data_IF_212523943668
#
_entry.id   IF_212523943668
#
_cell.length_a   1.000
_cell.length_b   1.000
_cell.length_c   1.000
_cell.angle_alpha   90.00
_cell.angle_beta   90.00
_cell.angle_gamma   90.00
#
_symmetry.space_group_name_H-M   'P 1'
#
loop_
_entity.id
_entity.type
_entity.pdbx_description
1 polymer ?
#
# COMPACT_ATOMS: atom_id res chain seq x y z
N UNK A 1 7.63 24.35 29.52
CA UNK A 1 8.17 23.79 28.93
C UNK A 1 6.84 22.78 28.39
N UNK A 2 7.05 22.86 27.01
CA UNK A 2 5.69 21.72 26.09
C UNK A 2 6.73 21.08 24.77
N UNK A 3 6.51 19.51 25.57
CA UNK A 3 6.76 18.26 25.10
C UNK A 3 5.79 17.33 23.66
N UNK A 4 5.97 17.61 22.24
CA UNK A 4 4.94 17.19 22.04
C UNK A 4 5.77 15.74 21.09
N UNK A 5 5.46 14.90 21.26
CA UNK A 5 5.69 13.60 20.25
C UNK A 5 4.65 13.22 19.41
N UNK A 6 5.19 13.56 17.96
CA UNK A 6 3.88 13.39 17.11
C UNK A 6 4.50 12.04 15.79
N UNK A 7 3.09 11.31 15.43
CA UNK A 7 3.56 10.59 14.17
C UNK A 7 3.04 11.17 13.03
N UNK A 8 3.73 11.39 11.84
CA UNK A 8 2.39 11.83 11.16
C UNK A 8 2.78 10.42 9.57
N UNK A 9 1.84 9.98 9.01
CA UNK A 9 1.77 9.91 7.81
C UNK A 9 1.85 10.33 6.74
N UNK A 10 2.39 10.67 5.81
CA UNK A 10 2.15 11.54 4.73
C UNK A 10 2.18 10.71 3.40
N UNK A 11 0.48 10.74 2.72
CA UNK A 11 0.44 9.63 1.33
C UNK A 11 0.85 10.47 0.62
N UNK A 12 1.44 10.54 -0.42
CA UNK A 12 1.35 11.47 -1.78
C UNK A 12 0.92 10.36 -3.28
N UNK A 13 -0.49 10.98 -3.63
CA UNK A 13 -1.33 10.42 -5.09
C UNK A 13 -0.96 11.21 -6.07
N UNK A 14 -0.47 10.77 -6.93
CA UNK A 14 -0.46 11.91 -8.76
C UNK A 14 -1.27 10.65 -9.15
N UNK A 15 -2.42 11.55 -10.17
CA UNK A 15 -2.98 10.79 -11.27
C UNK A 15 -2.55 11.91 -12.67
N UNK A 16 -3.13 11.19 -13.83
CA UNK A 16 -2.48 12.30 -15.59
C UNK A 16 -1.24 12.33 -15.57
N UNK A 17 -0.51 12.78 -16.96
CA UNK A 17 0.88 13.26 -17.12
C UNK A 17 0.78 15.06 -17.49
N UNK A 18 2.06 15.51 -17.23
CA UNK A 18 2.25 16.77 -18.00
C UNK A 18 1.11 17.79 -17.03
N UNK A 19 0.94 19.19 -17.93
CA UNK A 19 -0.24 19.93 -17.59
C UNK A 19 -1.58 19.68 -17.18
N UNK A 20 -1.70 18.35 -17.03
CA UNK A 20 -3.07 17.37 -16.49
C UNK A 20 -3.25 16.75 -15.50
N UNK A 21 -1.94 16.86 -14.81
CA UNK A 21 -1.65 16.39 -13.63
C UNK A 21 -2.26 16.73 -12.74
N UNK A 22 -2.80 15.90 -11.62
CA UNK A 22 -3.73 16.02 -10.32
C UNK A 22 -2.86 15.18 -9.10
N UNK A 23 -2.71 15.71 -7.80
CA UNK A 23 -1.73 15.34 -7.25
C UNK A 23 -2.93 16.11 -5.84
N UNK A 24 -3.03 14.52 -4.87
CA UNK A 24 -3.38 14.88 -3.36
C UNK A 24 -2.22 14.47 -2.31
N UNK A 25 -1.78 15.32 -1.12
CA UNK A 25 -1.24 15.04 -0.19
C UNK A 25 -2.10 14.96 0.56
N UNK A 26 -2.18 13.97 1.21
CA UNK A 26 -2.79 13.44 2.58
C UNK A 26 -1.43 13.49 3.65
N UNK A 27 -2.17 14.67 5.06
CA UNK A 27 -0.87 14.54 5.94
C UNK A 27 -1.79 13.85 6.97
N UNK A 28 -1.90 12.88 8.20
CA UNK A 28 -3.14 12.07 8.77
C UNK A 28 -2.19 12.76 10.03
N UNK A 29 -1.88 13.48 10.94
CA UNK A 29 -0.76 13.58 12.23
C UNK A 29 -1.43 12.77 13.61
N UNK A 30 -0.81 11.46 14.06
CA UNK A 30 -1.03 11.33 15.18
C UNK A 30 -0.61 11.95 16.55
N UNK A 31 -1.26 12.81 17.20
CA UNK A 31 -0.20 13.22 18.62
C UNK A 31 -0.53 11.95 19.49
N UNK A 32 0.60 11.90 20.18
CA UNK A 32 0.26 11.52 21.78
C UNK A 32 -1.27 11.81 22.59
N UNK A 33 -2.25 11.02 22.75
CA UNK A 33 -3.32 11.77 23.05
C UNK A 33 -2.98 12.51 25.38
N UNK A 34 -2.11 11.62 25.45
CA UNK A 34 -1.79 11.54 26.50
C UNK A 34 -0.15 11.67 26.81
N UNK A 35 0.26 12.76 27.38
CA UNK A 35 1.52 12.85 28.46
C UNK A 35 1.46 14.39 28.65
N UNK A 36 0.39 14.55 29.51
CA UNK A 36 0.12 15.96 30.18
C UNK A 36 1.26 15.33 31.15
N UNK A 37 2.13 15.55 31.31
CA UNK A 37 2.67 16.43 32.33
C UNK A 37 2.74 17.22 33.58
N UNK A 38 1.70 17.19 34.27
CA UNK A 38 1.61 18.42 35.62
C UNK A 38 0.12 19.26 35.11
N UNK A 39 -0.63 18.91 35.71
CA UNK A 39 -1.69 19.66 36.46
C UNK A 39 -2.73 19.97 35.29
N UNK A 40 -3.85 19.72 35.71
CA UNK A 40 -5.37 19.52 35.03
C UNK A 40 -5.56 21.10 34.14
N UNK A 41 -5.15 21.25 32.92
CA UNK A 41 -5.56 22.05 31.65
C UNK A 41 -6.26 21.38 30.84
N UNK A 42 -7.32 21.71 29.90
CA UNK A 42 -7.95 21.85 29.33
C UNK A 42 -7.69 21.25 27.56
N UNK A 43 -7.40 20.44 27.18
CA UNK A 43 -7.16 19.98 25.65
C UNK A 43 -7.19 21.64 24.76
N UNK A 44 -5.81 22.00 24.34
CA UNK A 44 -5.49 23.55 23.67
C UNK A 44 -5.40 22.98 22.16
N UNK A 45 -6.65 23.34 21.54
CA UNK A 45 -6.81 23.62 20.63
C UNK A 45 -5.35 24.20 19.73
N UNK A 46 -5.07 23.77 18.17
CA UNK A 46 -4.65 24.85 17.14
C UNK A 46 -4.53 25.85 17.41
N UNK A 47 -2.69 26.01 17.92
CA UNK A 47 -2.39 27.25 17.73
C UNK A 47 -2.28 28.02 19.17
N UNK A 48 -1.56 28.30 20.00
CA UNK A 48 -1.59 29.30 20.84
C UNK A 48 -1.64 30.44 20.64
N UNK A 49 -2.09 31.51 21.67
CA UNK A 49 -3.12 33.06 21.15
C UNK A 49 -1.38 33.84 20.81
N UNK A 50 -1.21 34.62 20.58
CA UNK A 50 -0.30 35.69 20.83
C UNK A 50 -0.56 36.61 22.29
N UNK A 51 -1.57 36.34 22.85
CA UNK A 51 -1.75 37.00 24.08
C UNK A 51 -1.27 36.00 25.35
N UNK A 52 -1.45 34.45 25.50
CA UNK A 52 -0.52 33.55 26.32
C UNK A 52 1.09 33.90 26.13
N UNK A 53 1.61 34.70 24.94
CA UNK A 53 2.95 34.98 24.75
C UNK A 53 3.20 36.26 25.49
N UNK A 54 2.03 36.99 26.14
CA UNK A 54 2.22 38.51 26.57
C UNK A 54 1.96 38.26 28.37
N UNK A 55 1.72 37.00 28.37
CA UNK A 55 0.60 37.13 29.94
C UNK A 55 1.66 37.03 31.00
N UNK A 56 2.85 36.99 31.45
CA UNK A 56 4.20 37.06 32.29
C UNK A 56 3.86 35.32 32.89
N UNK A 57 3.38 34.19 31.82
CA UNK A 57 3.64 33.11 32.29
C UNK A 57 5.08 32.62 32.74
N UNK A 58 5.29 32.22 34.07
CA UNK A 58 6.90 31.44 33.86
C UNK A 58 6.98 30.44 33.41
N UNK A 59 8.03 30.53 32.75
CA UNK A 59 8.13 28.66 32.22
C UNK A 59 8.65 27.98 33.04
N UNK A 60 8.11 26.90 33.23
CA UNK A 60 8.66 25.72 34.32
C UNK A 60 10.41 25.39 33.39
N UNK A 61 11.23 25.20 34.54
CA UNK A 61 12.73 24.99 33.95
C UNK A 61 13.36 23.97 34.15
N UNK A 62 13.32 22.99 33.24
CA UNK A 62 13.95 21.79 33.10
C UNK A 62 15.26 21.44 33.84
N UNK A 63 15.11 20.94 34.88
CA UNK A 63 16.46 20.83 35.44
C UNK A 63 17.96 20.45 34.84
N UNK A 64 19.24 20.73 35.55
CA UNK A 64 20.01 20.10 35.08
C UNK A 64 20.12 18.17 34.57
N UNK A 65 20.61 17.63 34.16
CA UNK A 65 20.71 16.47 34.18
C UNK A 65 20.02 15.58 32.38
N UNK A 66 19.94 14.10 32.84
CA UNK A 66 19.22 13.93 31.58
C UNK A 66 18.21 13.23 32.20
N UNK A 67 16.93 13.62 31.07
CA UNK A 67 15.13 13.85 31.52
C UNK A 67 15.41 12.04 30.21
N UNK A 68 14.08 11.36 30.49
CA UNK A 68 13.64 10.56 29.92
C UNK A 68 12.14 10.45 29.69
N UNK A 69 11.70 10.66 28.53
CA UNK A 69 10.22 10.99 28.94
C UNK A 69 9.48 9.37 27.42
N UNK A 70 8.97 8.41 28.24
CA UNK A 70 8.52 6.99 27.64
C UNK A 70 6.65 8.26 26.96
N UNK A 71 7.06 7.20 25.66
CA UNK A 71 5.87 7.75 24.64
C UNK A 71 6.12 6.44 23.92
N UNK A 72 4.18 6.26 24.01
CA UNK A 72 3.42 5.40 23.15
C UNK A 72 2.35 5.79 22.21
N UNK A 73 1.75 5.59 20.93
CA UNK A 73 1.27 5.54 20.11
C UNK A 73 0.85 4.28 19.31
N UNK A 74 -0.37 4.24 19.13
CA UNK A 74 -0.85 3.00 17.99
C UNK A 74 -1.11 3.50 17.01
N UNK A 75 -0.33 2.46 16.11
CA UNK A 75 -0.74 2.56 14.44
C UNK A 75 -1.90 2.74 14.10
N UNK A 76 -2.55 3.21 13.00
CA UNK A 76 -3.87 3.17 12.79
C UNK A 76 -4.34 1.82 12.32
N UNK A 77 -5.33 1.96 12.53
CA UNK A 77 -6.23 0.20 11.93
C UNK A 77 -6.45 0.82 10.38
N UNK A 78 -5.84 0.04 9.03
CA UNK A 78 -5.41 -0.09 7.88
C UNK A 78 -4.10 1.07 7.61
N UNK A 79 -3.40 1.31 8.29
CA UNK A 79 -2.29 1.85 7.94
C UNK A 79 -1.50 1.60 6.62
N UNK A 80 -1.02 2.10 5.62
CA UNK A 80 -0.42 1.84 4.86
C UNK A 80 0.85 1.34 4.58
N UNK A 81 1.13 0.70 4.31
CA UNK A 81 2.85 0.07 4.18
C UNK A 81 3.47 1.62 3.71
N UNK A 82 4.65 1.08 3.84
CA UNK A 82 5.95 2.48 3.19
C UNK A 82 6.33 1.79 2.05
N UNK A 83 6.04 2.63 0.61
CA UNK A 83 6.20 2.27 -0.56
C UNK A 83 6.55 3.41 -1.30
N UNK A 84 7.14 3.22 -2.32
CA UNK A 84 7.73 4.12 -3.53
C UNK A 84 6.92 3.73 -4.65
N UNK A 85 6.11 3.76 -5.32
CA UNK A 85 5.63 3.31 -6.43
C UNK A 85 5.62 3.99 -7.39
N UNK A 86 5.13 3.98 -8.66
CA UNK A 86 5.11 5.26 -9.83
C UNK A 86 3.86 5.95 -9.67
N UNK A 87 3.00 5.94 -8.50
CA UNK A 87 1.52 6.80 -8.92
C UNK A 87 1.10 7.24 -7.34
N UNK A 88 1.99 6.69 -6.21
CA UNK A 88 2.26 6.23 -4.95
C UNK A 88 3.48 6.53 -4.17
N UNK A 89 3.51 7.37 -3.07
CA UNK A 89 4.55 7.97 -2.45
C UNK A 89 4.22 7.78 -0.46
N UNK A 90 4.20 6.67 0.00
CA UNK A 90 3.85 6.74 1.58
C UNK A 90 5.27 6.08 2.52
N UNK A 91 5.48 7.37 3.15
CA UNK A 91 6.40 8.00 4.30
C UNK A 91 5.64 7.85 5.48
N UNK A 92 6.22 7.11 6.70
CA UNK A 92 6.00 7.45 7.80
C UNK A 92 7.14 7.83 8.80
N UNK A 93 6.70 9.26 9.64
CA UNK A 93 7.70 9.79 10.46
C UNK A 93 7.20 10.29 11.82
N UNK A 94 8.07 9.62 12.73
CA UNK A 94 8.13 10.30 14.13
C UNK A 94 8.77 11.42 14.23
N UNK A 95 8.15 12.20 15.16
CA UNK A 95 9.22 13.88 15.42
C UNK A 95 9.12 13.69 16.61
N UNK A 96 10.72 14.07 17.29
CA UNK A 96 9.94 15.10 18.95
C UNK A 96 10.62 16.22 18.82
N UNK A 97 9.30 16.97 19.39
CA UNK A 97 9.83 18.71 19.25
C UNK A 97 9.78 18.86 20.66
N UNK A 98 10.83 19.87 21.13
CA UNK A 98 10.96 20.60 22.03
C UNK A 98 11.29 22.02 22.38
N UNK A 99 10.05 22.58 22.75
CA UNK A 99 9.79 24.16 22.88
C UNK A 99 10.75 24.96 23.72
N UNK A 100 11.67 25.58 22.79
CA UNK A 100 12.27 26.28 23.85
C UNK A 100 11.95 27.96 23.70
N UNK A 101 11.76 28.48 24.95
CA UNK A 101 11.13 30.00 25.17
C UNK A 101 12.11 30.84 24.64
N UNK A 102 11.86 31.89 23.78
CA UNK A 102 12.61 32.77 22.52
C UNK A 102 13.73 31.97 22.77
N UNK A 103 14.31 30.78 22.68
CA UNK A 103 15.03 29.84 21.72
C UNK A 103 14.70 29.45 20.35
N UNK A 104 15.74 28.60 19.37
CA UNK A 104 15.29 27.40 18.25
C UNK A 104 14.76 26.53 18.93
N UNK A 105 13.73 26.16 18.19
CA UNK A 105 12.61 24.68 18.93
C UNK A 105 14.12 23.50 18.46
N UNK A 106 13.86 22.42 19.27
CA UNK A 106 14.76 21.56 18.77
C UNK A 106 14.00 20.42 18.64
N UNK A 107 13.97 20.13 17.10
CA UNK A 107 13.50 19.05 16.44
C UNK A 107 14.53 17.98 16.05
N UNK A 108 13.58 16.41 16.77
CA UNK A 108 14.43 15.04 16.10
C UNK A 108 13.40 14.33 15.36
N UNK A 109 13.63 13.79 14.18
CA UNK A 109 12.86 13.36 13.49
C UNK A 109 13.44 11.60 12.99
N UNK A 110 12.70 11.30 13.10
CA UNK A 110 13.24 9.30 12.47
C UNK A 110 11.94 8.74 11.59
N UNK A 111 12.44 8.23 10.74
CA UNK A 111 11.50 7.33 9.61
C UNK A 111 11.42 5.79 10.21
N UNK A 112 9.94 5.74 10.28
CA UNK A 112 9.83 4.23 10.57
C UNK A 112 8.95 3.67 9.44
N UNK A 113 8.79 2.29 9.47
CA UNK A 113 8.13 1.01 8.71
C UNK A 113 7.40 0.66 9.56
N UNK A 114 5.98 0.67 8.62
CA UNK A 114 4.46 0.11 8.89
C UNK A 114 4.51 -0.84 8.13
N UNK A 115 4.14 -2.19 8.52
CA UNK A 115 4.16 -3.50 7.67
C UNK A 115 2.84 -3.81 8.27
N UNK A 116 1.59 -4.18 7.40
CA UNK A 116 0.64 -4.42 7.42
C UNK A 116 0.50 -5.85 7.36
N UNK A 117 -0.29 -6.66 8.49
CA UNK A 117 -0.51 -7.56 8.15
C UNK A 117 -1.22 -8.45 7.62
N UNK A 118 0.22 -9.86 7.34
CA UNK A 118 -0.17 -10.60 6.03
C UNK A 118 -1.62 -11.06 5.74
N UNK A 119 -2.43 -10.98 4.61
CA UNK A 119 -3.47 -11.44 4.40
C UNK A 119 -3.52 -12.89 4.39
N UNK A 120 -4.68 -13.93 4.96
CA UNK A 120 -4.58 -15.18 4.88
C UNK A 120 -4.99 -15.66 4.04
N UNK A 121 -5.20 -16.82 3.53
CA UNK A 121 -5.51 -18.00 2.73
C UNK A 121 -6.30 -17.45 1.60
N UNK A 122 -6.24 -17.48 0.08
CA UNK A 122 -7.08 -16.56 -0.62
C UNK A 122 -7.19 -17.77 -1.96
N UNK A 123 -8.53 -18.41 -1.53
CA UNK A 123 -8.91 -19.23 -3.19
C UNK A 123 -9.51 -18.36 -3.85
N UNK A 124 -8.88 -18.52 -4.89
CA UNK A 124 -9.81 -17.46 -6.13
C UNK A 124 -10.05 -18.64 -7.37
N UNK A 125 -11.54 -17.93 -8.07
CA UNK A 125 -11.89 -18.50 -9.52
C UNK A 125 -12.32 -17.19 -10.51
N UNK A 126 -12.22 -17.35 -11.31
CA UNK A 126 -12.31 -16.39 -12.05
C UNK A 126 -12.88 -16.84 -13.75
N UNK A 127 -13.45 -16.84 -14.67
CA UNK A 127 -13.60 -17.13 -15.67
C UNK A 127 -13.77 -16.07 -16.62
N UNK A 128 -13.42 -15.96 -18.09
CA UNK A 128 -13.69 -15.19 -18.79
C UNK A 128 -14.31 -15.53 -20.26
N UNK A 129 -14.72 -15.01 -20.77
CA UNK A 129 -15.52 -15.68 -22.09
C UNK A 129 -14.81 -14.25 -23.69
N UNK A 130 -14.24 -14.47 -24.37
CA UNK A 130 -14.31 -13.66 -25.71
C UNK A 130 -15.09 -14.87 -27.07
N UNK A 131 -15.98 -14.53 -27.41
CA UNK A 131 -16.25 -15.03 -28.86
C UNK A 131 -16.28 -16.50 -29.02
N UNK A 132 -14.94 -16.90 -29.16
CA UNK A 132 -14.67 -18.65 -29.67
C UNK A 132 -13.74 -19.08 -28.36
N UNK A 133 -13.07 -17.92 -27.50
CA UNK A 133 -12.24 -18.77 -26.50
C UNK A 133 -12.21 -18.09 -25.28
N UNK A 134 -12.53 -19.29 -24.18
CA UNK A 134 -12.68 -19.02 -22.75
C UNK A 134 -11.74 -19.04 -22.08
N UNK A 135 -11.43 -18.63 -21.34
CA UNK A 135 -10.30 -18.56 -20.49
C UNK A 135 -11.05 -18.86 -18.79
N UNK A 136 -10.71 -20.14 -18.24
CA UNK A 136 -10.89 -20.22 -16.61
C UNK A 136 -9.40 -20.42 -15.97
N UNK A 137 -9.35 -19.68 -14.47
CA UNK A 137 -8.29 -19.74 -13.82
C UNK A 137 -8.52 -19.78 -12.46
N UNK A 138 -7.73 -20.50 -11.99
CA UNK A 138 -7.86 -20.81 -10.27
C UNK A 138 -7.03 -21.18 -9.47
N UNK A 139 -7.38 -20.25 -8.40
CA UNK A 139 -5.85 -20.31 -7.20
C UNK A 139 -6.25 -21.82 -5.92
N UNK A 140 -5.94 -22.20 -5.91
CA UNK A 140 -5.57 -23.19 -5.04
C UNK A 140 -5.36 -22.65 -3.39
N UNK A 141 -6.11 -23.03 -2.27
CA UNK A 141 -6.11 -22.25 -1.06
C UNK A 141 -4.36 -22.47 -0.37
N UNK A 142 -3.61 -21.44 -0.17
CA UNK A 142 -1.90 -21.57 0.86
C UNK A 142 -2.01 -19.83 1.42
N UNK A 143 -0.83 -20.33 1.66
CA UNK A 143 0.07 -19.05 1.96
C UNK A 143 0.16 -17.90 0.99
N UNK A 144 -0.40 -16.66 1.24
CA UNK A 144 -0.20 -15.71 0.70
C UNK A 144 0.97 -15.27 2.02
N UNK A 145 2.13 -14.25 0.86
CA UNK A 145 3.23 -14.11 1.68
C UNK A 145 4.64 -13.58 1.06
N UNK A 146 5.39 -12.71 1.40
CA UNK A 146 6.93 -12.49 1.00
C UNK A 146 7.16 -14.56 0.17
N UNK A 147 7.93 -14.29 -0.75
CA UNK A 147 8.47 -15.29 -1.39
C UNK A 147 7.65 -16.51 -1.32
N UNK A 148 6.50 -16.68 -1.00
CA UNK A 148 5.89 -17.61 -0.96
C UNK A 148 4.99 -18.22 -2.49
N UNK A 149 4.85 -19.56 -2.50
CA UNK A 149 4.55 -20.41 -4.17
C UNK A 149 2.99 -20.50 -3.89
N UNK A 150 2.21 -19.67 -4.64
CA UNK A 150 0.58 -19.64 -5.56
C UNK A 150 0.85 -20.68 -6.77
N UNK A 151 -0.46 -21.64 -6.31
CA UNK A 151 -0.44 -22.66 -6.97
C UNK A 151 -2.06 -22.57 -7.62
N UNK A 152 -2.27 -22.80 -8.58
CA UNK A 152 -3.37 -23.33 -9.53
C UNK A 152 -3.52 -23.51 -10.74
N UNK A 153 -4.67 -23.66 -11.41
CA UNK A 153 -5.16 -24.14 -12.32
C UNK A 153 -5.69 -23.29 -13.66
N UNK A 154 -4.90 -23.64 -15.01
CA UNK A 154 -6.00 -22.70 -15.53
C UNK A 154 -6.47 -23.69 -16.87
N UNK A 155 -8.09 -23.15 -17.71
CA UNK A 155 -8.24 -24.69 -19.10
C UNK A 155 -8.61 -23.31 -19.37
N UNK A 156 -8.38 -23.61 -20.89
CA UNK A 156 -9.23 -23.37 -22.25
C UNK A 156 -9.88 -23.68 -23.02
N UNK A 157 -10.71 -23.00 -23.40
CA UNK A 157 -11.75 -23.65 -24.41
C UNK A 157 -12.00 -23.03 -25.77
N UNK A 158 -11.36 -23.51 -27.08
CA UNK A 158 -11.21 -23.18 -27.96
C UNK A 158 -12.46 -23.77 -29.31
N UNK A 159 -13.25 -23.16 -29.07
CA UNK A 159 -14.53 -23.51 -29.72
C UNK A 159 -14.24 -23.30 -31.23
N UNK A 160 -13.45 -22.50 -31.63
CA UNK A 160 -13.60 -21.26 -33.13
C UNK A 160 -12.04 -21.49 -33.76
N UNK A 161 -11.59 -22.89 -33.00
CA UNK A 161 -10.34 -23.34 -33.87
C UNK A 161 -9.46 -22.06 -34.25
N UNK A 162 -9.37 -21.25 -33.15
CA UNK A 162 -8.63 -20.24 -33.30
C UNK A 162 -7.07 -20.88 -32.66
N UNK A 163 -5.61 -20.35 -33.44
CA UNK A 163 -4.08 -20.52 -32.91
C UNK A 163 -3.43 -19.59 -31.78
N UNK A 164 -3.50 -20.64 -30.60
CA UNK A 164 -3.49 -20.24 -29.40
C UNK A 164 -1.61 -20.57 -29.28
N UNK A 165 -0.88 -19.58 -29.37
CA UNK A 165 0.46 -19.80 -29.94
C UNK A 165 1.11 -20.03 -28.12
N UNK A 166 0.56 -18.94 -27.15
CA UNK A 166 1.27 -19.58 -25.87
C UNK A 166 -0.37 -19.07 -24.57
N UNK A 167 0.23 -19.96 -23.62
CA UNK A 167 -0.52 -19.25 -22.46
C UNK A 167 0.61 -18.32 -21.82
N UNK A 168 0.47 -17.56 -20.55
CA UNK A 168 0.84 -16.85 -20.13
C UNK A 168 0.47 -16.47 -18.46
N UNK A 169 1.41 -17.06 -17.64
CA UNK A 169 0.66 -16.80 -16.16
C UNK A 169 1.50 -16.20 -15.18
N UNK A 170 1.46 -14.90 -15.04
CA UNK A 170 2.33 -13.94 -14.60
C UNK A 170 1.48 -13.24 -13.52
N UNK A 171 2.71 -13.17 -12.20
CA UNK A 171 2.39 -12.48 -11.02
C UNK A 171 2.78 -11.00 -11.29
N UNK A 172 1.43 -10.42 -11.16
CA UNK A 172 1.69 -8.56 -10.92
C UNK A 172 1.06 -7.98 -9.92
N UNK A 173 2.06 -6.88 -9.80
CA UNK A 173 1.91 -6.27 -8.88
C UNK A 173 0.85 -4.82 -9.08
N UNK A 174 -0.36 -4.55 -8.82
CA UNK A 174 -1.15 -3.69 -9.06
C UNK A 174 -1.50 -2.54 -8.07
N UNK A 175 -0.95 -1.27 -8.94
CA UNK A 175 -1.04 -0.33 -7.70
C UNK A 175 -2.19 0.77 -7.99
N UNK A 176 -3.30 0.72 -7.19
CA UNK A 176 -4.43 2.27 -7.56
C UNK A 176 -3.99 3.28 -6.78
N UNK A 177 -3.88 4.28 -7.11
CA UNK A 177 -4.16 5.66 -6.50
C UNK A 177 -5.49 6.44 -7.09
N UNK A 178 -5.85 7.31 -5.82
CA UNK A 178 -7.01 8.21 -6.17
C UNK A 178 -6.58 9.60 -5.72
N UNK A 179 -6.91 10.29 -6.60
CA UNK A 179 -6.61 11.79 -6.35
C UNK A 179 -7.62 12.79 -7.13
N UNK A 180 -8.68 13.61 -6.05
CA UNK A 180 -9.64 14.63 -6.81
C UNK A 180 -10.63 14.01 -7.59
N UNK A 181 -11.09 12.78 -6.93
CA UNK A 181 -11.86 12.06 -7.86
C UNK A 181 -11.43 11.10 -8.86
N UNK A 182 -10.40 11.09 -9.32
CA UNK A 182 -9.95 10.55 -10.14
C UNK A 182 -8.94 9.28 -9.81
N UNK A 183 -9.60 7.81 -10.43
CA UNK A 183 -8.82 6.68 -10.22
C UNK A 183 -7.21 6.73 -11.71
N UNK A 184 -6.31 6.00 -10.94
CA UNK A 184 -5.33 5.42 -11.57
C UNK A 184 -4.96 4.43 -11.14
N UNK A 185 -5.15 3.30 -11.96
CA UNK A 185 -4.35 1.73 -11.65
C UNK A 185 -3.58 1.51 -12.61
N UNK A 186 -2.74 0.77 -11.98
CA UNK A 186 -1.10 0.34 -13.10
C UNK A 186 -1.09 -0.92 -12.46
N UNK A 187 -0.53 -1.69 -13.65
CA UNK A 187 -0.59 -3.14 -13.42
C UNK A 187 1.36 -3.48 -13.94
N UNK A 188 2.27 -3.79 -13.13
CA UNK A 188 3.63 -4.11 -13.36
C UNK A 188 3.56 -6.13 -13.13
N UNK A 189 4.39 -6.20 -14.26
CA UNK A 189 4.37 -7.73 -14.01
C UNK A 189 6.04 -7.98 -13.31
N UNK A 190 5.61 -8.91 -12.32
CA UNK A 190 6.81 -9.28 -10.98
C UNK A 190 8.32 -10.38 -11.54
N UNK A 191 6.88 -11.26 -12.11
CA UNK A 191 7.13 -13.00 -12.58
C UNK A 191 6.12 -13.38 -13.46
N UNK A 192 6.84 -14.08 -14.35
CA UNK A 192 5.64 -14.85 -15.14
C UNK A 192 6.47 -16.17 -15.88
N UNK A 193 5.61 -17.00 -16.24
CA UNK A 193 5.56 -18.71 -16.42
C UNK A 193 5.05 -18.50 -17.96
N UNK A 194 5.67 -19.18 -18.82
CA UNK A 194 4.91 -19.01 -20.34
C UNK A 194 4.48 -20.68 -20.58
N UNK A 195 4.12 -20.99 -21.25
CA UNK A 195 2.84 -22.43 -21.88
C UNK A 195 3.09 -22.27 -22.87
N UNK A 196 3.74 -23.26 -24.02
CA UNK A 196 2.96 -23.54 -25.23
C UNK A 196 1.99 -24.03 -25.61
N UNK A 197 1.57 -23.06 -26.48
CA UNK A 197 0.25 -23.40 -26.99
C UNK A 197 -0.24 -25.28 -27.40
N UNK A 198 0.94 -25.78 -28.15
CA UNK A 198 0.68 -26.97 -28.21
C UNK A 198 0.91 -28.20 -27.57
N UNK A 199 0.79 -27.48 -25.75
CA UNK A 199 0.62 -28.32 -24.92
C UNK A 199 -1.01 -27.65 -23.90
N UNK A 200 -1.43 -27.17 -24.64
CA UNK A 200 -2.78 -26.67 -24.29
C UNK A 200 -4.22 -27.52 -24.92
N UNK A 201 -4.21 -28.25 -23.77
CA UNK A 201 -5.43 -29.22 -24.14
C UNK A 201 -6.62 -28.79 -23.86
N UNK A 202 -7.49 -29.73 -23.51
CA UNK A 202 -9.30 -29.79 -22.96
C UNK A 202 -9.03 -29.99 -21.29
N UNK A 203 -7.59 -30.42 -20.79
CA UNK A 203 -7.64 -30.42 -19.48
C UNK A 203 -7.11 -29.36 -18.84
N UNK A 204 -7.12 -29.23 -17.47
CA UNK A 204 -7.09 -27.88 -17.10
C UNK A 204 -5.17 -28.00 -16.77
N UNK A 205 -4.33 -27.38 -16.94
CA UNK A 205 -2.70 -27.05 -16.79
C UNK A 205 -2.58 -26.22 -15.26
N UNK A 206 -1.66 -26.92 -14.68
CA UNK A 206 -1.44 -26.64 -13.22
C UNK A 206 -0.38 -25.86 -13.42
N UNK A 207 -0.33 -24.81 -12.67
CA UNK A 207 0.65 -24.21 -12.51
C UNK A 207 1.60 -23.63 -11.31
N UNK A 208 2.65 -23.28 -10.86
CA UNK A 208 3.04 -22.93 -9.78
C UNK A 208 4.11 -21.21 -9.87
N UNK A 209 3.46 -20.28 -8.92
CA UNK A 209 4.36 -19.15 -9.39
C UNK A 209 5.16 -18.55 -7.69
N UNK A 210 6.20 -17.67 -7.82
CA UNK A 210 6.22 -17.31 -6.23
C UNK A 210 5.74 -15.82 -6.60
N UNK A 211 5.70 -15.41 -5.14
CA UNK A 211 5.19 -13.84 -4.87
C UNK A 211 7.15 -13.38 -4.79
N UNK A 212 6.79 -11.67 -5.06
CA UNK A 212 7.73 -11.56 -5.02
C UNK A 212 8.52 -11.26 -3.08
N UNK A 213 9.87 -11.22 -2.84
CA UNK A 213 9.98 -10.77 -1.54
C UNK A 213 9.40 -9.98 -1.04
N UNK A 214 9.32 -8.51 -1.84
CA UNK A 214 8.50 -7.56 -1.51
C UNK A 214 7.02 -7.67 -1.59
N UNK A 215 6.46 -8.88 -1.67
CA UNK A 215 5.15 -8.73 -1.24
C UNK A 215 4.85 -7.98 -0.11
N UNK A 216 3.84 -7.02 0.09
CA UNK A 216 3.44 -6.72 1.32
C UNK A 216 2.02 -5.60 0.75
N UNK A 217 0.97 -6.30 0.93
CA UNK A 217 -0.23 -5.53 0.10
C UNK A 217 -0.82 -4.73 1.37
N UNK A 218 -1.53 -3.78 0.62
CA UNK A 218 -2.54 -3.11 1.69
C UNK A 218 -3.41 -2.09 1.19
N UNK A 219 -4.33 -1.46 1.71
CA UNK A 219 -5.41 -0.63 1.54
C UNK A 219 -5.24 0.30 2.28
N UNK A 220 -5.13 1.88 1.65
CA UNK A 220 -5.74 3.13 2.00
C UNK A 220 -6.71 3.68 1.51
N UNK A 221 -6.47 5.04 2.48
CA UNK A 221 -7.90 5.95 1.80
C UNK A 221 -7.71 6.15 0.18
N UNK A 222 -6.95 6.64 0.17
CA UNK A 222 -6.08 7.31 -1.07
C UNK A 222 -5.10 6.35 -2.28
N UNK A 223 -4.97 5.22 -1.93
CA UNK A 223 -4.10 4.68 -2.62
C UNK A 223 -4.21 2.95 -2.19
N UNK A 224 -3.72 2.16 -2.57
CA UNK A 224 -3.69 0.98 -2.39
C UNK A 224 -2.76 0.37 -3.29
N UNK A 225 -2.44 -0.91 -2.77
CA UNK A 225 -1.36 -2.27 -3.59
C UNK A 225 -1.54 -3.42 -2.99
N UNK A 226 -2.01 -4.25 -4.35
CA UNK A 226 -2.35 -5.34 -4.40
C UNK A 226 -1.67 -6.69 -5.33
N UNK A 227 -2.04 -7.93 -5.23
CA UNK A 227 -1.33 -8.56 -6.28
C UNK A 227 -1.79 -9.39 -6.96
N UNK A 228 -1.92 -9.81 -7.89
CA UNK A 228 -2.85 -10.88 -8.64
C UNK A 228 -1.68 -11.77 -9.42
N UNK A 229 -2.58 -13.39 -10.11
CA UNK A 229 -1.94 -14.06 -10.89
C UNK A 229 -2.92 -14.00 -11.88
N UNK A 230 -2.04 -13.00 -13.00
CA UNK A 230 -2.76 -12.87 -14.32
C UNK A 230 -2.49 -14.45 -15.40
N UNK A 231 -3.82 -14.64 -15.58
CA UNK A 231 -3.45 -15.69 -16.94
C UNK A 231 -3.62 -15.07 -18.02
N UNK A 232 -3.22 -15.21 -19.40
CA UNK A 232 -3.68 -14.69 -20.34
C UNK A 232 -2.91 -15.50 -21.70
N UNK A 233 -3.34 -15.18 -22.79
CA UNK A 233 -4.01 -16.01 -23.85
C UNK A 233 -3.10 -15.16 -25.34
N UNK A 234 -1.75 -15.51 -25.69
CA UNK A 234 -1.29 -15.16 -27.23
C UNK A 234 -2.48 -15.65 -28.28
N UNK A 235 -3.29 -15.07 -28.65
CA UNK A 235 -4.28 -15.55 -29.75
C UNK A 235 -3.67 -14.86 -31.05
N UNK A 236 -3.56 -15.65 -32.00
CA UNK A 236 -2.62 -15.59 -33.40
C UNK A 236 -4.05 -14.36 -34.09
N UNK A 237 -3.41 -13.34 -34.26
CA UNK A 237 -4.38 -12.21 -35.19
C UNK A 237 -5.94 -12.16 -34.64
N UNK A 238 -6.04 -12.24 -33.44
CA UNK A 238 -7.06 -12.32 -32.20
C UNK A 238 -6.45 -11.07 -31.06
N UNK A 239 -7.64 -10.66 -30.12
CA UNK A 239 -7.09 -10.12 -28.92
C UNK A 239 -6.96 -11.11 -28.07
N UNK A 240 -5.90 -10.65 -26.84
CA UNK A 240 -5.67 -11.24 -25.72
C UNK A 240 -6.63 -12.15 -24.91
N UNK A 241 -6.68 -12.84 -24.72
CA UNK A 241 -8.11 -13.40 -23.63
C UNK A 241 -7.28 -13.26 -22.15
N UNK A 242 -7.34 -12.67 -21.09
CA UNK A 242 -7.23 -12.52 -20.09
C UNK A 242 -7.95 -12.37 -19.03
N UNK A 243 -7.24 -13.21 -17.68
CA UNK A 243 -7.84 -13.29 -16.28
C UNK A 243 -6.95 -12.62 -15.26
N UNK A 244 -7.67 -12.16 -14.24
CA UNK A 244 -6.92 -11.70 -13.36
C UNK A 244 -6.94 -12.29 -11.95
N UNK A 245 -6.44 -12.82 -11.57
CA UNK A 245 -6.95 -13.24 -9.72
C UNK A 245 -6.40 -12.93 -8.95
N UNK A 246 -7.03 -11.73 -7.99
CA UNK A 246 -5.90 -10.99 -6.59
C UNK A 246 -5.76 -12.52 -5.62
N UNK A 247 -4.92 -11.60 -4.86
CA UNK A 247 -4.28 -13.00 -3.98
C UNK A 247 -4.42 -12.07 -2.27
N UNK A 248 -5.42 -11.55 -2.16
CA UNK A 248 -6.27 -11.06 -1.05
C UNK A 248 -7.31 -9.54 -1.77
#
# INVERSE_FOLDING_TARGET
>A
MQHDVAGAERTHAQVGSGKSSRTVRSSVNWTNQRTACWGDRTPLGVFGSIADALSGKRWDTLPAGEHLWPFEFNVPKGAPAVYAGRHVDVTWKLSAQVDVPRGFDLTQNWTIRVIPPIPGEVPARHGRHQKSVQLEAWIDPGPAGPGAEVRGRFRVRNTGGKTIRAAHVDVVRLERAVASGHVRETSQVESGTKFRGASLGEEPVEFAVRLPDSYCPWEGKYSSLAYGVKVWLDVAWGFDVEVTLRTH
#
